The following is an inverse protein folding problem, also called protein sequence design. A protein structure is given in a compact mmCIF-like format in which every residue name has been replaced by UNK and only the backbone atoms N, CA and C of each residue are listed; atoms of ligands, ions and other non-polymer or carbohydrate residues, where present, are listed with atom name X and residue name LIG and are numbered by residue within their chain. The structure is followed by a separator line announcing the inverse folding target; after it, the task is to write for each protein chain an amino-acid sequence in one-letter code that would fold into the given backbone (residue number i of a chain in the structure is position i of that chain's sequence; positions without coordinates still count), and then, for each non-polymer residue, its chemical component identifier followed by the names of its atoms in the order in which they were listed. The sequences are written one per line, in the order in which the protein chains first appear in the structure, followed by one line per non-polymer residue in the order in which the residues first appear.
data_IF_590170364509
#
_entry.id   IF_590170364509
#
_cell.length_a   1.000
_cell.length_b   1.000
_cell.length_c   1.000
_cell.angle_alpha   90.00
_cell.angle_beta   90.00
_cell.angle_gamma   90.00
#
_symmetry.space_group_name_H-M   'P 1'
#
loop_
_entity.id
_entity.type
_entity.pdbx_description
1 polymer ?
#
# COMPACT_ATOMS: atom_id res chain seq x y z
N UNK A 1 -27.80 -7.66 26.06
CA UNK A 1 -28.28 -6.14 25.89
C UNK A 1 -28.06 -5.73 24.18
N UNK A 2 -29.28 -5.88 23.49
CA UNK A 2 -29.64 -5.31 22.32
C UNK A 2 -30.06 -3.82 21.82
N UNK A 3 -29.22 -2.99 22.23
CA UNK A 3 -29.21 -1.61 22.52
C UNK A 3 -29.66 -1.08 20.94
N UNK A 4 -31.03 0.10 20.76
CA UNK A 4 -31.16 0.64 19.69
C UNK A 4 -29.59 1.32 18.90
N UNK A 5 -28.95 1.99 20.03
CA UNK A 5 -27.76 2.66 19.41
C UNK A 5 -26.72 1.88 18.70
N UNK A 6 -26.40 0.47 19.37
CA UNK A 6 -25.95 -0.14 18.53
C UNK A 6 -26.08 -0.23 17.14
N UNK A 7 -27.35 -0.23 16.41
CA UNK A 7 -28.47 -0.93 15.39
C UNK A 7 -28.20 0.61 14.44
N UNK A 8 -28.20 1.65 15.58
CA UNK A 8 -28.29 2.72 14.27
C UNK A 8 -26.79 3.49 14.35
N UNK A 9 -25.70 2.87 14.91
CA UNK A 9 -24.02 2.93 14.62
C UNK A 9 -24.39 2.23 13.34
N UNK A 10 -24.57 0.68 13.44
CA UNK A 10 -24.36 0.16 12.18
C UNK A 10 -24.70 0.18 10.94
N UNK A 11 -26.08 0.95 11.03
CA UNK A 11 -26.90 1.26 10.19
C UNK A 11 -26.07 2.88 9.53
N UNK A 12 -25.30 4.16 9.93
CA UNK A 12 -24.97 4.92 9.42
C UNK A 12 -23.53 4.33 9.26
N UNK A 13 -22.74 3.14 9.21
CA UNK A 13 -21.07 2.76 9.00
C UNK A 13 -21.68 2.40 7.87
N UNK A 14 -22.45 1.35 7.63
CA UNK A 14 -22.84 0.80 6.31
C UNK A 14 -23.08 0.99 5.29
N UNK A 15 -23.98 2.26 5.75
CA UNK A 15 -24.43 2.99 4.50
C UNK A 15 -23.70 4.72 4.21
N UNK A 16 -23.41 5.24 5.22
CA UNK A 16 -22.29 6.54 4.87
C UNK A 16 -21.01 6.57 5.47
N UNK A 17 -20.58 5.58 5.79
CA UNK A 17 -19.13 5.11 6.46
C UNK A 17 -18.57 5.95 7.86
N UNK A 18 -17.73 5.87 8.53
CA UNK A 18 -16.99 6.81 8.80
C UNK A 18 -16.09 8.29 8.05
N UNK A 19 -16.31 8.77 8.76
CA UNK A 19 -15.84 10.42 8.79
C UNK A 19 -14.64 10.61 9.02
N UNK A 20 -13.47 10.21 8.02
CA UNK A 20 -12.14 10.82 8.96
C UNK A 20 -11.93 12.46 8.57
N UNK A 21 -11.22 12.79 9.82
CA UNK A 21 -10.69 14.62 9.61
C UNK A 21 -10.01 14.76 8.51
N UNK A 22 -9.76 15.65 7.85
CA UNK A 22 -9.39 15.91 6.83
C UNK A 22 -7.64 16.14 7.29
N UNK A 23 -6.74 15.56 6.59
CA UNK A 23 -5.57 14.98 6.48
C UNK A 23 -4.42 14.34 5.59
N UNK A 24 -3.50 14.56 5.55
CA UNK A 24 -2.34 13.57 5.04
C UNK A 24 -1.59 12.89 5.83
N UNK A 25 -1.76 11.44 5.71
CA UNK A 25 -1.08 10.48 6.71
C UNK A 25 -0.19 9.18 5.55
N UNK A 26 1.04 9.27 6.37
CA UNK A 26 1.80 8.63 5.48
C UNK A 26 2.00 7.74 7.21
N UNK A 27 2.11 6.30 6.43
CA UNK A 27 1.68 5.34 7.25
C UNK A 27 2.79 3.93 6.46
N UNK A 28 4.33 3.73 7.19
CA UNK A 28 4.83 2.27 6.94
C UNK A 28 5.02 1.45 7.56
N UNK A 29 4.58 0.20 6.92
CA UNK A 29 4.55 -1.05 7.75
C UNK A 29 5.60 -1.87 7.47
N UNK A 30 6.32 -2.06 8.42
CA UNK A 30 7.37 -3.84 7.76
C UNK A 30 6.49 -4.81 7.31
N UNK A 31 6.64 -4.84 5.96
CA UNK A 31 6.43 -5.63 5.01
C UNK A 31 7.61 -6.87 5.05
N UNK A 32 7.30 -8.26 4.73
CA UNK A 32 8.66 -9.42 4.29
C UNK A 32 9.17 -9.10 3.43
N UNK A 33 8.85 -8.23 2.50
CA UNK A 33 9.26 -7.74 1.30
C UNK A 33 10.67 -6.03 1.47
N UNK A 34 9.96 -5.48 2.79
CA UNK A 34 10.74 -4.39 3.34
C UNK A 34 9.47 -3.00 3.64
N UNK A 35 10.04 -1.84 3.33
CA UNK A 35 9.21 -0.78 3.34
C UNK A 35 7.38 -0.87 2.71
N UNK A 36 6.32 -1.24 3.66
CA UNK A 36 5.30 -1.21 2.67
C UNK A 36 4.72 0.40 3.20
N UNK A 37 4.79 1.64 2.43
CA UNK A 37 3.78 2.91 2.42
C UNK A 37 2.49 2.65 1.84
N UNK A 38 1.61 3.46 2.91
CA UNK A 38 0.53 4.05 2.43
C UNK A 38 0.52 5.30 2.64
N UNK A 39 0.03 6.12 1.33
CA UNK A 39 -0.32 7.69 1.94
C UNK A 39 -1.41 7.93 1.36
N UNK A 40 -1.84 8.61 2.45
CA UNK A 40 -3.97 8.56 2.36
C UNK A 40 -3.90 10.38 2.45
N UNK A 41 -4.94 10.41 2.14
CA UNK A 41 -5.17 11.92 2.03
C UNK A 41 -6.66 12.09 1.92
N UNK A 42 -7.12 12.66 3.34
CA UNK A 42 -8.79 12.97 3.05
C UNK A 42 -8.66 14.25 3.54
N UNK A 43 -10.18 14.47 2.58
CA UNK A 43 -10.66 15.93 2.55
C UNK A 43 -11.83 16.10 3.51
N UNK A 44 -12.15 15.06 4.49
CA UNK A 44 -13.02 15.04 5.20
C UNK A 44 -14.73 13.89 5.04
N UNK A 45 -14.14 13.74 3.94
CA UNK A 45 -15.39 12.81 3.49
C UNK A 45 -14.87 10.78 3.93
N UNK A 46 -16.40 10.33 3.88
CA UNK A 46 -15.90 8.74 3.96
C UNK A 46 -15.23 8.14 3.03
N UNK A 47 -14.81 8.60 1.82
CA UNK A 47 -14.22 8.11 0.67
C UNK A 47 -12.65 9.15 0.66
N UNK A 48 -11.64 8.38 0.65
CA UNK A 48 -10.52 8.59 0.71
C UNK A 48 -10.08 9.14 -0.85
N UNK A 49 -9.51 10.88 -0.59
CA UNK A 49 -8.89 11.51 -2.01
C UNK A 49 -8.07 10.84 -2.78
N UNK A 50 -7.08 10.39 -2.26
CA UNK A 50 -6.36 10.03 -2.63
C UNK A 50 -5.38 8.92 -2.01
N UNK A 51 -4.93 7.77 -2.23
CA UNK A 51 -4.33 6.41 -1.62
C UNK A 51 -3.36 6.44 -2.78
N UNK A 52 -1.87 6.56 -2.14
CA UNK A 52 -0.84 6.49 -3.01
C UNK A 52 -0.02 5.30 -2.42
N UNK A 53 0.14 3.62 -2.80
CA UNK A 53 0.92 2.58 -2.05
C UNK A 53 2.45 2.90 -2.62
N UNK A 54 3.07 2.85 -1.63
CA UNK A 54 4.72 2.41 -1.85
C UNK A 54 4.64 1.07 -1.80
N UNK A 55 4.89 0.27 -2.90
CA UNK A 55 5.63 -0.73 -2.93
C UNK A 55 6.81 -1.23 -2.61
N UNK A 56 7.31 -2.08 -2.15
CA UNK A 56 8.64 -2.27 -1.52
C UNK A 56 9.50 -2.87 -2.56
N UNK A 57 8.57 -3.52 -3.33
CA UNK A 57 9.56 -3.96 -4.41
C UNK A 57 9.44 -2.98 -5.66
N UNK A 58 9.34 -1.79 -6.15
CA UNK A 58 9.04 -1.05 -6.95
C UNK A 58 10.67 -0.42 -6.77
N UNK A 59 10.94 0.11 -5.52
CA UNK A 59 12.41 0.40 -5.61
C UNK A 59 13.53 -0.59 -5.96
N UNK A 60 13.23 -1.85 -5.51
CA UNK A 60 13.93 -3.11 -5.67
C UNK A 60 14.20 -3.26 -7.27
N UNK A 61 13.01 -3.00 -7.80
CA UNK A 61 13.26 -3.20 -9.64
C UNK A 61 13.85 -1.89 -10.02
N UNK A 62 13.41 -0.30 -9.91
CA UNK A 62 14.04 0.39 -9.96
C UNK A 62 15.42 0.04 -9.99
N UNK A 63 15.99 -0.08 -8.70
CA UNK A 63 17.78 -0.56 -8.52
C UNK A 63 18.22 -2.30 -9.17
N UNK A 64 17.28 -2.71 -9.93
CA UNK A 64 17.66 -3.78 -10.61
C UNK A 64 18.62 -3.58 -12.02
N UNK A 65 18.71 -2.52 -12.53
CA UNK A 65 19.41 -1.61 -13.32
C UNK A 65 20.90 -1.95 -13.38
N UNK A 66 20.91 -1.16 -12.10
CA UNK A 66 22.24 -0.86 -11.18
C UNK A 66 23.44 -2.44 -10.95
N UNK A 67 22.75 -2.62 -10.21
CA UNK A 67 22.43 -4.29 -9.80
C UNK A 67 23.00 -5.60 -10.98
N UNK A 68 22.39 -5.37 -12.39
CA UNK A 68 22.91 -6.13 -13.66
C UNK A 68 23.56 -5.78 -14.03
N UNK A 69 24.07 -4.38 -14.16
CA UNK A 69 25.59 -3.82 -14.65
C UNK A 69 26.73 -4.51 -14.55
N UNK A 70 27.52 -5.17 -15.48
CA UNK A 70 28.09 -6.12 -16.01
C UNK A 70 28.59 -7.47 -15.79
N UNK A 71 27.43 -8.09 -15.39
CA UNK A 71 26.82 -9.57 -15.14
C UNK A 71 25.81 -10.25 -16.19
N UNK A 72 26.27 -11.53 -15.76
CA UNK A 72 26.05 -12.51 -17.17
C UNK A 72 24.24 -12.69 -17.30
N UNK A 73 23.89 -13.09 -17.99
CA UNK A 73 22.47 -12.93 -17.54
C UNK A 73 21.72 -14.58 -17.16
N UNK A 74 22.90 -15.34 -16.44
CA UNK A 74 22.67 -16.44 -15.79
C UNK A 74 22.13 -15.51 -14.44
N UNK A 75 23.31 -14.63 -13.98
CA UNK A 75 22.55 -13.65 -12.58
C UNK A 75 21.98 -13.00 -13.14
N UNK A 76 21.45 -12.43 -13.91
CA UNK A 76 20.05 -11.20 -13.80
C UNK A 76 19.50 -12.35 -13.74
N UNK A 77 18.65 -13.72 -13.44
CA UNK A 77 17.59 -14.52 -13.28
C UNK A 77 17.87 -14.77 -12.23
N UNK A 78 19.28 -14.99 -11.03
CA UNK A 78 19.30 -14.59 -9.72
C UNK A 78 18.59 -13.45 -9.13
N UNK A 79 19.43 -12.85 -9.18
CA UNK A 79 18.83 -11.56 -8.49
C UNK A 79 17.33 -11.09 -8.93
N UNK A 80 16.66 -11.43 -9.96
CA UNK A 80 15.09 -11.62 -9.89
C UNK A 80 14.66 -12.98 -8.64
N UNK A 81 14.80 -13.64 -8.89
CA UNK A 81 14.48 -14.64 -8.23
C UNK A 81 14.62 -14.35 -6.48
N UNK A 82 15.68 -14.03 -6.07
CA UNK A 82 16.01 -13.29 -4.73
C UNK A 82 15.23 -11.88 -4.69
N UNK A 83 14.58 -11.28 -5.75
CA UNK A 83 13.68 -10.68 -5.63
C UNK A 83 12.10 -10.65 -5.97
N UNK A 84 11.25 -11.07 -4.96
CA UNK A 84 10.28 -11.86 -5.57
C UNK A 84 9.03 -11.08 -6.34
N UNK A 85 9.03 -11.47 -7.49
CA UNK A 85 7.96 -10.67 -8.78
C UNK A 85 6.51 -9.88 -8.00
N UNK A 86 6.66 -8.82 -8.66
CA UNK A 86 5.52 -7.62 -8.11
C UNK A 86 4.30 -8.20 -8.97
N UNK A 87 3.80 -9.21 -9.45
CA UNK A 87 2.39 -8.91 -10.18
C UNK A 87 1.80 -8.85 -9.51
N UNK A 88 0.92 -8.68 -8.10
CA UNK A 88 -0.27 -8.07 -7.32
C UNK A 88 0.13 -6.65 -7.10
N UNK A 89 1.12 -5.83 -6.90
CA UNK A 89 0.52 -4.62 -6.30
C UNK A 89 1.00 -3.77 -6.97
N UNK A 90 -0.37 -2.62 -6.85
CA UNK A 90 -0.30 -1.63 -7.69
C UNK A 90 0.77 -0.68 -7.91
N UNK A 91 0.88 -0.44 -9.03
CA UNK A 91 2.29 0.72 -9.60
C UNK A 91 1.88 1.98 -9.79
N UNK A 92 1.15 2.25 -8.92
CA UNK A 92 0.22 3.82 -9.49
C UNK A 92 0.36 4.58 -7.53
#
# INVERSE_FOLDING_TARGET
QTSMESLIHHFKLYTEGYQVPPGATYTAIEAPKGEFGVYLVSDGSSRPYRCKIKAPGFAHLAGLDRMSQGHMLADVVAIIGKTPPLLGSPSL
#
